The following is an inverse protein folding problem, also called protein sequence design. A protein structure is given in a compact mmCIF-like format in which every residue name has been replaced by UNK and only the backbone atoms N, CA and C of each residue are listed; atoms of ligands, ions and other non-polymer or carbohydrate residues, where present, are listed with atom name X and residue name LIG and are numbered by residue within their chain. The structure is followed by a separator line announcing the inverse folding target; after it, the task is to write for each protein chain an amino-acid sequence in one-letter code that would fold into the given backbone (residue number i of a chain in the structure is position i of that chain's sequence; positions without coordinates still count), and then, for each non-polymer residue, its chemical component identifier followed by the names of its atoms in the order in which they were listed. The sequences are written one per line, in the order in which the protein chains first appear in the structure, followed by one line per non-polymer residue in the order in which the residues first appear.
data_IF_217949429226
#
_entry.id   IF_217949429226
#
_cell.length_a   1.000
_cell.length_b   1.000
_cell.length_c   1.000
_cell.angle_alpha   90.00
_cell.angle_beta   90.00
_cell.angle_gamma   90.00
#
_symmetry.space_group_name_H-M   'P 1'
#
loop_
_entity.id
_entity.type
_entity.pdbx_description
1 polymer ?
#
# COMPACT_ATOMS: atom_id res chain seq x y z
N UNK A 1 14.64 -32.92 8.51
CA UNK A 1 14.35 -31.57 7.37
C UNK A 1 15.18 -30.40 7.56
N UNK A 2 15.70 -30.40 6.63
CA UNK A 2 16.48 -28.51 6.72
C UNK A 2 15.52 -27.54 6.46
N UNK A 3 15.65 -26.70 7.46
CA UNK A 3 14.39 -25.41 7.44
C UNK A 3 14.94 -24.40 6.65
N UNK A 4 14.41 -23.60 5.68
CA UNK A 4 15.44 -21.99 5.16
C UNK A 4 14.71 -21.09 5.65
N UNK A 5 15.36 -20.46 5.93
CA UNK A 5 14.99 -18.53 6.22
C UNK A 5 13.98 -17.99 4.88
N UNK A 6 12.67 -17.27 5.61
CA UNK A 6 11.97 -16.37 4.74
C UNK A 6 12.01 -14.87 5.50
N UNK A 7 11.46 -13.89 5.45
CA UNK A 7 11.07 -12.30 5.68
C UNK A 7 9.97 -12.80 6.80
N UNK A 8 10.80 -12.15 7.59
CA UNK A 8 9.73 -11.72 9.08
C UNK A 8 10.31 -12.86 10.07
N UNK A 9 11.07 -13.79 10.04
CA UNK A 9 11.62 -15.01 10.70
C UNK A 9 10.65 -16.49 10.67
N UNK A 10 10.15 -16.03 9.72
CA UNK A 10 9.24 -17.45 8.90
C UNK A 10 10.53 -18.56 8.52
N UNK A 11 10.26 -19.58 8.68
CA UNK A 11 11.06 -20.77 7.87
C UNK A 11 10.16 -21.86 7.57
N UNK A 12 10.52 -22.20 6.00
CA UNK A 12 10.02 -23.03 5.63
C UNK A 12 10.87 -24.58 5.33
N UNK A 13 10.61 -25.51 5.40
CA UNK A 13 11.32 -26.70 4.81
C UNK A 13 10.92 -27.12 3.21
N UNK A 14 11.74 -27.40 2.11
CA UNK A 14 11.79 -27.40 0.92
C UNK A 14 10.34 -28.25 0.86
N UNK A 15 9.97 -29.13 0.92
CA UNK A 15 9.04 -29.66 0.69
C UNK A 15 7.97 -29.61 1.13
N UNK A 16 7.43 -28.55 2.50
CA UNK A 16 6.12 -27.72 2.33
C UNK A 16 6.05 -26.53 1.48
N UNK A 17 7.34 -26.03 1.38
CA UNK A 17 7.41 -25.08 0.22
C UNK A 17 6.93 -25.67 -0.90
N UNK A 18 7.25 -26.79 -1.26
CA UNK A 18 7.18 -27.43 -2.66
C UNK A 18 5.55 -27.65 -2.69
N UNK A 19 4.62 -28.36 -1.62
CA UNK A 19 3.63 -28.85 -1.49
C UNK A 19 2.48 -27.58 -1.41
N UNK A 20 2.69 -26.41 -0.89
CA UNK A 20 1.79 -25.64 -0.22
C UNK A 20 1.89 -24.13 -0.54
N UNK A 21 3.21 -23.74 -1.01
CA UNK A 21 3.53 -22.03 -0.99
C UNK A 21 3.15 -21.62 -2.76
N UNK A 22 2.15 -21.25 -3.10
CA UNK A 22 1.45 -20.75 -4.44
C UNK A 22 2.74 -19.88 -5.09
N UNK A 23 3.82 -19.37 -4.33
CA UNK A 23 4.78 -18.16 -4.68
C UNK A 23 6.04 -19.12 -5.06
N UNK A 24 6.49 -18.64 -6.13
CA UNK A 24 8.11 -18.93 -6.46
C UNK A 24 8.95 -18.46 -5.39
N UNK A 25 8.92 -19.30 -4.49
CA UNK A 25 9.96 -19.21 -3.03
C UNK A 25 11.14 -19.10 -3.12
N UNK A 26 11.62 -19.88 -4.41
CA UNK A 26 13.19 -19.41 -4.46
C UNK A 26 13.73 -18.12 -4.99
N UNK A 27 12.92 -17.37 -5.53
CA UNK A 27 13.15 -16.53 -5.53
C UNK A 27 13.07 -14.82 -3.83
N UNK A 28 12.19 -16.04 -2.88
CA UNK A 28 11.88 -15.26 -1.28
C UNK A 28 12.73 -15.95 -0.81
N UNK A 29 14.02 -16.73 -0.91
CA UNK A 29 15.02 -17.19 -0.22
C UNK A 29 15.97 -16.65 -0.36
N UNK A 30 16.23 -15.53 -1.36
CA UNK A 30 17.46 -14.68 -1.33
C UNK A 30 16.99 -13.29 -0.43
N UNK A 31 15.44 -13.07 -0.30
CA UNK A 31 15.16 -11.89 0.42
C UNK A 31 15.56 -11.62 1.58
N UNK A 32 16.14 -12.74 2.64
CA UNK A 32 16.57 -12.75 4.17
C UNK A 32 17.97 -12.42 3.43
N UNK A 33 18.88 -12.59 2.68
CA UNK A 33 20.04 -12.46 2.89
C UNK A 33 20.50 -10.77 2.04
N UNK A 34 19.34 -10.27 0.91
CA UNK A 34 19.20 -8.77 0.44
C UNK A 34 18.60 -8.24 1.84
N UNK A 35 18.02 -8.56 2.79
CA UNK A 35 17.79 -7.70 3.53
C UNK A 35 18.53 -7.34 4.65
N UNK A 36 19.33 -8.79 5.24
CA UNK A 36 20.79 -8.65 6.09
C UNK A 36 21.47 -7.56 5.52
N UNK A 37 21.85 -7.59 4.47
CA UNK A 37 23.04 -6.95 4.00
C UNK A 37 22.19 -5.25 3.53
N UNK A 38 20.83 -5.10 3.75
CA UNK A 38 20.41 -3.69 3.54
C UNK A 38 20.32 -3.06 5.10
N UNK A 39 20.15 -4.05 5.95
CA UNK A 39 19.92 -3.85 7.06
C UNK A 39 21.38 -3.46 7.91
N UNK A 40 22.10 -4.25 7.55
CA UNK A 40 23.87 -3.78 7.73
C UNK A 40 24.14 -2.58 7.13
N UNK A 41 23.78 -2.35 5.55
CA UNK A 41 24.12 -1.04 5.70
C UNK A 41 23.62 0.48 6.00
N UNK A 42 22.30 -0.19 6.30
CA UNK A 42 21.65 0.95 6.92
C UNK A 42 21.93 1.26 8.27
N UNK A 43 22.58 0.07 9.13
CA UNK A 43 23.22 0.79 10.04
C UNK A 43 24.56 1.05 9.88
N UNK A 44 25.18 1.31 9.18
CA UNK A 44 26.95 1.66 8.98
C UNK A 44 26.38 3.43 8.60
N UNK A 45 25.13 3.68 7.64
CA UNK A 45 24.41 4.65 7.53
C UNK A 45 23.77 5.39 7.92
N UNK A 46 23.83 5.05 9.22
CA UNK A 46 22.75 5.90 10.56
C UNK A 46 22.74 7.66 10.36
N UNK A 47 24.19 7.93 10.01
CA UNK A 47 24.66 9.33 9.75
C UNK A 47 23.43 10.00 8.65
N UNK A 48 23.43 9.24 7.75
CA UNK A 48 22.83 9.49 6.31
C UNK A 48 21.04 9.89 6.93
N UNK A 49 20.61 8.76 7.45
CA UNK A 49 19.49 8.79 8.07
C UNK A 49 19.33 9.91 8.58
N UNK A 50 20.20 10.39 9.91
CA UNK A 50 20.21 11.42 10.59
C UNK A 50 20.10 12.66 9.56
N UNK A 51 20.78 13.19 8.65
CA UNK A 51 20.90 14.16 7.75
C UNK A 51 19.34 14.50 6.65
N UNK A 52 19.06 13.19 6.32
CA UNK A 52 17.09 13.04 5.67
C UNK A 52 16.72 13.55 6.53
N UNK A 53 16.65 13.08 8.11
CA UNK A 53 15.19 13.87 9.06
C UNK A 53 15.54 15.43 9.23
N UNK A 54 16.79 15.76 9.74
CA UNK A 54 17.29 16.88 9.45
C UNK A 54 17.16 17.92 8.10
N UNK A 55 17.19 17.59 7.15
CA UNK A 55 16.47 18.42 5.84
C UNK A 55 15.22 17.99 5.53
N UNK A 56 14.44 16.77 5.99
CA UNK A 56 12.72 16.78 5.81
C UNK A 56 12.23 17.25 6.61
N UNK A 57 12.44 17.04 7.93
CA UNK A 57 11.58 17.76 9.69
C UNK A 57 12.38 18.50 10.10
N UNK A 58 13.33 19.10 9.41
CA UNK A 58 14.02 20.43 9.99
C UNK A 58 14.45 20.73 11.19
N UNK A 59 15.28 19.51 11.67
CA UNK A 59 15.21 19.82 13.25
C UNK A 59 17.04 19.36 13.24
N UNK A 60 17.61 20.05 14.21
CA UNK A 60 18.96 20.46 14.60
C UNK A 60 19.63 18.91 15.60
N UNK A 61 18.98 18.36 16.34
CA UNK A 61 19.38 17.44 16.62
C UNK A 61 18.01 16.16 16.59
N UNK A 62 18.62 15.05 16.37
CA UNK A 62 18.15 13.84 15.96
C UNK A 62 18.87 12.59 16.40
N UNK A 63 17.81 11.48 16.97
CA UNK A 63 18.30 10.47 17.10
C UNK A 63 17.95 9.37 16.57
N UNK A 64 18.78 7.98 16.01
CA UNK A 64 17.62 7.14 15.18
C UNK A 64 17.79 6.02 16.21
N UNK A 65 16.81 5.66 16.12
CA UNK A 65 16.37 4.82 17.00
C UNK A 65 17.63 3.23 17.20
N UNK A 66 17.23 2.48 18.14
CA UNK A 66 18.27 0.96 18.50
C UNK A 66 17.20 0.48 17.41
N UNK A 67 18.13 -0.86 16.87
CA UNK A 67 17.75 -1.37 15.40
C UNK A 67 16.68 -2.56 15.78
N UNK A 68 16.72 -2.83 17.14
CA UNK A 68 15.23 -3.78 17.63
C UNK A 68 14.51 -3.08 17.78
N UNK A 69 14.49 -1.90 17.04
CA UNK A 69 12.91 -1.40 17.05
C UNK A 69 12.79 -0.49 15.90
N UNK A 70 13.69 -1.04 14.83
CA UNK A 70 12.87 -1.04 13.40
C UNK A 70 11.98 -1.72 13.02
N UNK A 71 11.42 -0.98 12.14
CA UNK A 71 9.77 -1.84 11.41
C UNK A 71 10.61 -2.65 9.89
N UNK A 72 9.98 -3.40 9.83
CA UNK A 72 10.21 -3.88 8.05
C UNK A 72 9.02 -4.30 7.83
N UNK A 73 8.72 -4.38 6.29
CA UNK A 73 7.87 -4.72 5.51
C UNK A 73 8.27 -6.09 4.33
N UNK A 74 7.58 -6.31 3.48
CA UNK A 74 8.41 -7.35 2.54
C UNK A 74 9.60 -6.61 1.81
N UNK A 75 9.26 -5.06 1.22
CA UNK A 75 10.06 -4.16 0.53
C UNK A 75 10.58 -3.27 0.92
N UNK A 76 10.41 -2.88 2.12
CA UNK A 76 11.24 -1.65 2.83
C UNK A 76 11.31 -1.92 4.23
N UNK A 77 11.97 -0.95 5.01
CA UNK A 77 12.81 -0.74 6.45
C UNK A 77 11.98 0.33 6.71
N UNK A 78 11.01 0.60 7.39
CA UNK A 78 11.03 1.99 8.50
C UNK A 78 11.85 1.99 9.82
N UNK A 79 12.60 2.96 9.93
CA UNK A 79 13.68 3.40 10.77
C UNK A 79 12.61 4.65 11.46
N UNK A 80 12.64 4.18 12.88
CA UNK A 80 11.93 5.35 13.75
C UNK A 80 13.47 6.22 14.01
N UNK A 81 13.17 7.92 14.35
CA UNK A 81 13.64 8.48 14.64
C UNK A 81 13.73 9.37 15.48
N UNK A 82 14.20 10.12 17.06
CA UNK A 82 13.38 10.90 17.53
C UNK A 82 14.30 12.16 17.50
N UNK A 83 13.16 13.15 17.26
CA UNK A 83 13.42 14.71 16.48
C UNK A 83 13.31 15.18 18.45
N UNK A 84 14.50 16.18 18.27
CA UNK A 84 14.00 16.98 19.52
C UNK A 84 13.67 18.28 19.00
N UNK A 85 12.35 18.35 18.74
CA UNK A 85 11.78 19.97 18.53
C UNK A 85 10.79 19.80 19.81
N UNK A 86 9.91 21.35 20.14
CA UNK A 86 8.91 21.44 20.84
C UNK A 86 8.24 20.52 21.49
N UNK A 87 7.45 20.00 20.53
CA UNK A 87 7.05 18.16 20.78
C UNK A 87 7.15 16.94 20.55
N UNK A 88 8.24 16.90 21.26
CA UNK A 88 9.12 15.51 21.42
C UNK A 88 8.91 14.54 19.90
N UNK A 89 8.91 14.85 19.16
CA UNK A 89 8.17 14.09 18.10
C UNK A 89 8.77 12.66 17.18
N UNK A 90 8.40 11.70 17.14
CA UNK A 90 8.69 10.55 16.39
C UNK A 90 8.48 10.51 15.05
N UNK A 91 9.30 10.63 14.22
CA UNK A 91 9.15 10.58 12.49
C UNK A 91 9.34 9.40 12.27
N UNK A 92 9.58 8.67 11.34
CA UNK A 92 9.28 7.05 10.05
C UNK A 92 10.12 7.20 9.09
N UNK A 93 11.62 7.13 8.81
CA UNK A 93 12.19 7.02 7.58
C UNK A 93 11.64 5.51 7.10
N UNK A 94 11.19 5.97 6.26
CA UNK A 94 10.81 4.35 5.29
C UNK A 94 11.74 4.60 3.84
N UNK A 95 13.05 3.49 3.74
CA UNK A 95 13.46 3.44 2.92
C UNK A 95 13.26 2.06 2.07
N UNK A 96 12.82 2.19 1.02
CA UNK A 96 12.52 1.05 -0.26
C UNK A 96 13.40 0.66 -0.62
N UNK A 97 13.26 -0.81 -0.66
CA UNK A 97 14.34 -2.18 -1.65
C UNK A 97 14.84 -1.45 -3.47
N UNK A 98 16.07 -1.36 -3.33
CA UNK A 98 16.14 -1.08 -4.69
C UNK A 98 15.92 -0.97 -6.03
N UNK A 99 15.24 -2.53 -5.98
CA UNK A 99 13.99 -3.25 -6.95
C UNK A 99 12.74 -2.83 -7.09
N UNK A 100 11.83 -1.98 -6.86
CA UNK A 100 10.20 -1.99 -6.74
C UNK A 100 10.34 -0.37 -6.90
N UNK A 101 9.49 0.02 -8.19
CA UNK A 101 8.72 1.36 -8.48
C UNK A 101 7.50 1.64 -7.79
N UNK A 102 7.57 1.56 -6.36
CA UNK A 102 6.23 1.79 -5.52
C UNK A 102 5.98 2.92 -5.16
N UNK A 103 7.63 3.73 -4.67
CA UNK A 103 7.13 4.85 -3.46
C UNK A 103 6.43 5.85 -4.82
N UNK A 104 6.92 5.98 -5.73
CA UNK A 104 6.36 6.80 -6.69
C UNK A 104 4.59 7.02 -7.03
N UNK A 105 4.13 5.68 -6.54
CA UNK A 105 2.66 5.71 -6.75
C UNK A 105 2.09 5.87 -5.25
N UNK A 106 2.76 5.24 -4.28
CA UNK A 106 2.69 5.97 -2.58
C UNK A 106 2.78 7.38 -2.16
N UNK A 107 3.63 7.70 -2.74
CA UNK A 107 3.79 9.15 -3.16
C UNK A 107 2.81 10.40 -3.57
N UNK A 108 2.31 9.50 -4.78
CA UNK A 108 1.10 10.33 -5.21
C UNK A 108 -0.35 9.87 -4.79
N UNK A 109 -0.28 8.79 -4.17
CA UNK A 109 -1.91 8.76 -2.89
C UNK A 109 -1.62 9.59 -1.85
N UNK A 110 -0.37 9.95 -1.35
CA UNK A 110 -0.49 10.85 -0.21
C UNK A 110 -1.10 12.32 -0.45
N UNK A 111 -0.67 12.74 -1.95
CA UNK A 111 -1.08 14.13 -2.39
C UNK A 111 -2.28 13.76 -3.01
N UNK A 112 -2.78 12.87 -3.75
CA UNK A 112 -4.39 12.89 -3.86
C UNK A 112 -5.42 12.84 -2.50
N UNK A 113 -4.64 11.86 -1.51
CA UNK A 113 -5.63 11.93 -0.13
C UNK A 113 -5.37 13.06 0.69
N UNK A 114 -4.19 13.93 0.46
CA UNK A 114 -4.11 15.65 1.16
C UNK A 114 -5.31 16.56 0.71
N UNK A 115 -4.99 16.53 -0.48
CA UNK A 115 -6.00 17.80 -1.36
C UNK A 115 -7.12 16.96 -1.54
N UNK A 116 -7.62 15.71 -1.80
CA UNK A 116 -9.33 16.01 -2.55
C UNK A 116 -10.07 15.18 -0.94
N UNK A 117 -9.48 14.34 -0.18
CA UNK A 117 -10.34 13.96 0.74
C UNK A 117 -9.61 14.00 2.35
N UNK A 118 -9.64 15.40 2.86
CA UNK A 118 -8.92 16.40 4.02
C UNK A 118 -9.26 15.02 5.25
N UNK A 119 -10.58 14.54 5.52
CA UNK A 119 -11.43 13.74 6.20
C UNK A 119 -10.98 12.02 6.41
N UNK A 120 -10.06 12.02 5.07
CA UNK A 120 -9.34 10.53 5.47
C UNK A 120 -8.08 10.59 5.87
N UNK A 121 -7.97 10.15 7.83
CA UNK A 121 -6.68 10.08 8.26
C UNK A 121 -5.70 9.36 7.51
N UNK A 122 -4.02 10.66 7.18
CA UNK A 122 -2.42 9.76 6.99
C UNK A 122 -2.31 10.39 8.00
N UNK A 123 -0.61 9.47 7.98
CA UNK A 123 0.35 10.34 8.54
C UNK A 123 0.60 11.52 7.89
N UNK A 124 1.19 12.54 8.34
CA UNK A 124 2.05 13.92 7.20
C UNK A 124 2.72 13.40 6.87
N UNK A 125 3.05 13.40 5.94
CA UNK A 125 4.42 13.03 4.70
C UNK A 125 5.51 14.55 4.72
N UNK A 126 6.56 14.30 5.42
CA UNK A 126 7.62 15.68 5.41
C UNK A 126 8.02 15.38 4.20
N UNK A 127 8.27 14.69 3.29
CA UNK A 127 9.53 14.76 2.26
C UNK A 127 9.89 13.47 1.38
N UNK A 128 10.42 13.36 1.07
CA UNK A 128 10.80 12.21 0.08
C UNK A 128 12.00 11.93 -0.93
N UNK A 129 12.15 11.22 -1.38
CA UNK A 129 13.42 10.85 -2.85
C UNK A 129 13.20 9.77 -3.26
N UNK A 130 13.72 9.88 -4.75
CA UNK A 130 13.90 8.95 -5.36
C UNK A 130 15.39 8.60 -5.85
N UNK A 131 15.48 7.12 -6.55
CA UNK A 131 16.86 6.76 -6.93
C UNK A 131 17.39 7.86 -8.15
N UNK A 132 16.57 8.54 -8.18
CA UNK A 132 17.27 9.57 -9.60
C UNK A 132 17.70 10.81 -9.13
N UNK A 133 17.57 10.63 -7.47
CA UNK A 133 18.06 12.26 -6.98
C UNK A 133 17.46 13.43 -7.04
N UNK A 134 16.22 12.78 -7.16
CA UNK A 134 15.18 14.17 -6.95
C UNK A 134 14.84 13.58 -5.73
N UNK A 135 14.53 14.86 -4.90
CA UNK A 135 14.24 15.33 -3.25
C UNK A 135 12.85 16.27 -3.57
N UNK A 136 12.02 16.05 -2.53
CA UNK A 136 10.77 16.99 -2.14
C UNK A 136 10.94 17.25 -0.76
N UNK A 137 10.88 18.45 -0.21
CA UNK A 137 10.17 19.07 0.72
C UNK A 137 8.90 19.04 1.12
N UNK A 138 8.20 18.63 1.77
CA UNK A 138 7.13 19.27 1.93
C UNK A 138 6.66 20.30 3.36
N UNK A 139 6.03 21.70 2.73
CA UNK A 139 6.50 22.21 4.60
C UNK A 139 4.72 22.29 4.66
N UNK A 140 4.41 22.40 5.83
CA UNK A 140 3.13 22.54 6.68
C UNK A 140 1.83 23.55 5.85
N UNK A 141 2.91 24.60 4.88
CA UNK A 141 2.24 25.84 4.21
C UNK A 141 1.66 24.92 2.61
N UNK A 142 1.75 23.81 2.11
CA UNK A 142 1.78 23.16 0.94
C UNK A 142 0.12 21.92 1.21
N UNK A 143 -0.02 22.30 2.36
CA UNK A 143 -1.29 21.47 2.55
C UNK A 143 -2.67 22.11 3.98
N UNK A 144 -2.29 23.44 4.10
CA UNK A 144 -3.12 23.96 4.82
C UNK A 144 -3.68 25.03 3.75
N UNK A 145 -3.84 25.51 2.61
CA UNK A 145 -4.73 26.05 2.01
C UNK A 145 -5.51 25.44 1.28
N UNK A 146 -6.63 25.18 1.23
CA UNK A 146 -7.67 23.76 0.32
C UNK A 146 -8.47 25.32 -0.84
N UNK A 147 -7.74 26.07 -1.23
CA UNK A 147 -8.23 27.41 -2.01
C UNK A 147 -7.46 27.20 -3.55
N UNK A 148 -7.59 27.01 -4.61
CA UNK A 148 -7.37 27.43 -5.64
C UNK A 148 -6.25 25.98 -6.03
N UNK A 149 -6.81 25.45 -6.98
CA UNK A 149 -5.92 24.85 -7.87
C UNK A 149 -6.41 23.95 -9.25
N UNK A 150 -7.87 24.73 -9.73
CA UNK A 150 -8.29 24.80 -11.45
C UNK A 150 -7.51 26.13 -11.92
N UNK A 151 -6.35 26.62 -12.19
CA UNK A 151 -6.03 27.47 -12.90
C UNK A 151 -4.25 26.57 -13.05
N UNK A 152 -3.78 26.11 -14.16
CA UNK A 152 -2.83 25.88 -14.74
C UNK A 152 -1.24 26.61 -14.29
N UNK A 153 -1.24 26.57 -12.74
CA UNK A 153 -0.09 26.49 -12.38
C UNK A 153 0.14 25.22 -11.81
N UNK A 154 1.29 24.30 -12.10
CA UNK A 154 1.69 22.93 -11.47
C UNK A 154 1.91 23.37 -10.33
N UNK A 155 1.94 21.83 -9.53
CA UNK A 155 2.73 21.69 -8.15
C UNK A 155 3.91 21.93 -8.00
N UNK A 156 4.40 22.16 -9.14
CA UNK A 156 6.32 22.76 -9.38
C UNK A 156 6.33 23.75 -8.72
N UNK A 157 5.66 24.58 -7.84
CA UNK A 157 5.91 26.20 -6.74
C UNK A 157 5.91 25.38 -5.61
N UNK A 158 7.11 24.48 -5.48
CA UNK A 158 8.36 24.19 -4.75
C UNK A 158 8.77 22.68 -4.63
N UNK A 159 9.81 22.21 -5.36
CA UNK A 159 10.21 21.15 -5.38
C UNK A 159 11.99 21.85 -5.24
N UNK A 160 12.22 22.15 -3.78
CA UNK A 160 13.71 23.05 -4.12
C UNK A 160 14.68 21.76 -4.05
N UNK A 161 15.35 22.38 -4.94
CA UNK A 161 17.15 22.11 -4.80
C UNK A 161 17.29 20.68 -4.94
N UNK A 162 17.57 20.23 -6.06
CA UNK A 162 18.85 19.07 -5.89
C UNK A 162 19.84 19.51 -5.09
N UNK A 163 19.86 18.62 -4.28
CA UNK A 163 20.89 18.28 -3.06
C UNK A 163 21.12 17.13 -3.15
N UNK A 164 22.71 16.83 -3.47
CA UNK A 164 23.28 15.76 -4.13
C UNK A 164 23.69 15.62 -1.80
N UNK A 165 22.52 15.24 -1.16
CA UNK A 165 22.96 15.23 0.07
C UNK A 165 23.68 13.42 0.41
N UNK A 166 23.11 12.47 -0.60
CA UNK A 166 23.73 11.38 -0.92
C UNK A 166 23.11 11.05 -2.23
N UNK A 167 23.33 10.29 -3.27
CA UNK A 167 22.63 9.49 -4.16
C UNK A 167 22.51 8.47 -3.66
N UNK A 168 21.60 8.09 -2.93
CA UNK A 168 21.02 6.66 -2.03
C UNK A 168 20.50 6.15 -3.71
N UNK A 169 21.08 4.82 -3.69
CA UNK A 169 20.71 4.03 -5.03
C UNK A 169 19.17 3.44 -4.49
N UNK A 170 18.57 4.04 -3.75
CA UNK A 170 16.88 3.54 -3.25
C UNK A 170 16.11 5.04 -3.00
N UNK A 171 14.77 4.68 -2.73
CA UNK A 171 14.27 5.37 -2.80
C UNK A 171 13.70 5.67 -1.06
N UNK A 172 13.91 6.89 -0.94
CA UNK A 172 13.29 7.27 1.33
C UNK A 172 11.89 8.24 1.05
N UNK A 173 11.39 8.18 2.08
CA UNK A 173 9.89 9.47 2.75
C UNK A 173 10.39 9.02 3.91
N UNK A 174 9.95 10.24 4.52
CA UNK A 174 9.78 10.88 6.20
C UNK A 174 8.92 11.08 6.10
N UNK A 175 7.84 9.83 7.41
CA UNK A 175 6.16 10.35 7.69
C UNK A 175 6.22 10.67 9.31
N UNK A 176 5.32 10.96 9.53
CA UNK A 176 4.53 11.35 10.70
C UNK A 176 4.42 9.60 11.36
N UNK A 177 4.83 9.43 12.64
CA UNK A 177 4.90 8.45 13.43
C UNK A 177 3.05 8.94 14.39
N UNK A 178 2.25 7.90 13.87
CA UNK A 178 1.03 7.10 14.77
C UNK A 178 0.98 6.80 15.75
N UNK A 179 1.15 7.45 17.16
CA UNK A 179 0.91 7.00 18.26
C UNK A 179 -0.25 6.51 18.81
N UNK A 180 -1.57 7.47 18.26
CA UNK A 180 -2.79 7.53 18.67
C UNK A 180 -3.26 5.99 18.38
N UNK A 181 -3.14 4.97 19.00
CA UNK A 181 -4.00 3.83 18.40
C UNK A 181 -3.21 2.67 18.66
N UNK A 182 -3.54 0.98 18.02
CA UNK A 182 -2.60 0.08 17.95
C UNK A 182 -3.22 -0.61 16.64
N UNK A 183 -2.50 -1.53 16.37
CA UNK A 183 -2.94 -2.05 15.27
C UNK A 183 -4.25 -2.97 14.89
N UNK A 184 -4.87 -2.95 13.89
CA UNK A 184 -5.88 -3.67 14.28
C UNK A 184 -5.92 -5.15 14.54
N UNK A 185 -4.80 -5.84 13.56
CA UNK A 185 -4.88 -6.91 13.96
C UNK A 185 -4.12 -7.49 15.41
N UNK A 186 -4.13 -6.52 16.19
CA UNK A 186 -3.60 -6.94 17.64
C UNK A 186 -4.99 -6.93 18.50
N UNK A 187 -5.57 -6.33 17.94
CA UNK A 187 -7.34 -6.47 18.54
C UNK A 187 -8.52 -7.06 18.08
N UNK A 188 -8.16 -7.53 16.86
CA UNK A 188 -9.20 -8.26 16.02
C UNK A 188 -9.82 -9.85 16.72
N UNK A 189 -9.28 -10.41 17.45
CA UNK A 189 -9.54 -11.50 17.97
C UNK A 189 -10.16 -11.35 19.21
N UNK A 190 -9.54 -10.76 19.95
CA UNK A 190 -9.42 -10.54 21.21
C UNK A 190 -10.59 -9.44 21.34
N UNK A 191 -11.24 -8.54 20.72
CA UNK A 191 -12.33 -7.44 20.92
C UNK A 191 -13.10 -7.54 19.65
N UNK A 192 -12.65 -7.78 18.09
CA UNK A 192 -14.10 -7.34 17.08
C UNK A 192 -14.53 -8.50 16.87
N UNK A 193 -13.98 -10.07 16.79
CA UNK A 193 -15.28 -10.73 16.80
C UNK A 193 -16.73 -10.61 17.96
N UNK A 194 -16.52 -10.22 19.09
CA UNK A 194 -17.30 -10.71 19.61
C UNK A 194 -18.19 -9.08 20.23
N UNK A 195 -17.33 -7.96 19.64
CA UNK A 195 -18.20 -7.04 20.05
C UNK A 195 -18.75 -6.25 18.71
N UNK A 196 -20.17 -6.57 18.65
CA UNK A 196 -20.65 -5.63 17.52
C UNK A 196 -21.01 -4.60 17.08
N UNK A 197 -20.59 -3.43 18.39
CA UNK A 197 -20.88 -1.98 18.07
C UNK A 197 -19.70 -1.11 17.84
N UNK A 198 -18.72 -2.39 18.59
CA UNK A 198 -16.85 -1.97 17.95
C UNK A 198 -17.17 -2.23 16.32
N UNK A 199 -17.32 -3.30 16.06
CA UNK A 199 -17.35 -3.62 14.20
C UNK A 199 -18.18 -2.63 13.69
N UNK A 200 -19.58 -2.06 13.83
CA UNK A 200 -20.12 -1.50 13.52
C UNK A 200 -19.80 0.06 13.40
N UNK A 201 -18.78 0.43 13.87
CA UNK A 201 -18.45 1.30 14.17
C UNK A 201 -16.65 2.02 12.99
N UNK A 202 -16.30 0.67 13.24
CA UNK A 202 -15.14 0.27 12.58
C UNK A 202 -16.15 0.22 11.47
N UNK A 203 -16.64 -0.48 10.02
CA UNK A 203 -17.37 -0.87 9.28
C UNK A 203 -17.66 0.62 8.91
N UNK A 204 -18.47 1.71 9.43
CA UNK A 204 -19.29 2.75 9.17
C UNK A 204 -18.07 3.89 8.75
N UNK A 205 -16.77 3.53 9.80
CA UNK A 205 -15.66 4.27 9.56
C UNK A 205 -14.93 4.20 8.68
N UNK A 206 -14.63 2.87 7.86
CA UNK A 206 -14.21 2.22 6.46
C UNK A 206 -15.30 2.56 5.54
N UNK A 207 -16.35 2.44 5.29
CA UNK A 207 -16.94 3.04 4.62
C UNK A 207 -17.31 4.51 3.93
N UNK A 208 -17.04 5.42 5.28
CA UNK A 208 -16.65 6.64 5.35
C UNK A 208 -15.64 7.08 4.42
N UNK A 209 -14.06 6.38 4.99
CA UNK A 209 -13.36 6.30 4.07
C UNK A 209 -13.13 6.10 2.37
N UNK A 210 -13.92 4.63 2.22
CA UNK A 210 -14.39 4.16 1.08
C UNK A 210 -14.95 5.18 0.22
N UNK A 211 -16.19 5.80 0.35
CA UNK A 211 -16.81 7.11 0.16
C UNK A 211 -15.98 7.91 -0.29
N UNK A 212 -15.26 8.59 0.60
CA UNK A 212 -14.31 10.28 0.60
C UNK A 212 -13.58 9.54 -0.51
N UNK A 213 -12.85 8.63 -0.33
CA UNK A 213 -11.77 7.97 -1.96
C UNK A 213 -12.53 7.94 -3.01
N UNK A 214 -13.76 7.76 -3.45
CA UNK A 214 -14.55 7.74 -4.51
C UNK A 214 -14.87 8.61 -4.91
N UNK A 215 -15.29 9.71 -4.45
CA UNK A 215 -15.53 11.45 -4.62
C UNK A 215 -14.78 11.85 -5.39
N UNK A 216 -13.79 11.16 -6.26
CA UNK A 216 -12.55 11.86 -6.66
C UNK A 216 -12.32 10.65 -8.10
N UNK A 217 -13.19 10.56 -8.90
CA UNK A 217 -12.83 9.59 -9.92
C UNK A 217 -11.74 10.09 -11.12
N UNK A 218 -11.36 9.05 -11.22
CA UNK A 218 -10.14 8.64 -12.09
C UNK A 218 -10.76 8.61 -13.59
N UNK A 219 -9.87 9.08 -14.47
CA UNK A 219 -10.47 8.81 -16.14
C UNK A 219 -10.57 7.38 -16.48
N UNK A 220 -9.59 6.69 -15.76
CA UNK A 220 -9.39 5.37 -16.41
C UNK A 220 -8.55 4.20 -15.25
N UNK A 221 -8.54 3.47 -15.39
CA UNK A 221 -7.95 2.30 -14.29
C UNK A 221 -6.66 2.47 -14.84
N UNK A 222 -5.90 2.15 -13.10
CA UNK A 222 -4.72 2.49 -13.62
C UNK A 222 -3.63 2.64 -12.37
N UNK A 223 -2.49 2.64 -12.15
CA UNK A 223 -1.47 3.20 -10.87
C UNK A 223 -1.54 4.29 -10.61
N UNK A 224 -2.28 5.11 -9.82
CA UNK A 224 -1.43 6.64 -9.55
C UNK A 224 -0.50 6.56 -9.29
N UNK A 225 1.36 7.57 -9.85
CA UNK A 225 1.63 7.72 -9.60
C UNK A 225 2.16 9.30 -10.09
N UNK A 226 3.75 9.46 -9.47
CA UNK A 226 4.33 11.32 -9.42
C UNK A 226 5.58 11.11 -10.26
N UNK A 227 5.67 11.80 -11.71
CA UNK A 227 6.44 11.43 -13.02
C UNK A 227 7.90 12.35 -12.35
N UNK A 228 8.73 12.38 -12.95
CA UNK A 228 10.20 13.31 -12.85
C UNK A 228 9.59 14.74 -13.42
N UNK A 229 8.60 15.02 -13.62
CA UNK A 229 8.10 16.22 -13.41
C UNK A 229 7.69 17.37 -12.42
N UNK A 230 7.00 16.11 -11.13
CA UNK A 230 6.15 16.38 -10.18
C UNK A 230 5.25 16.37 -10.44
N UNK A 231 4.43 16.26 -11.08
CA UNK A 231 2.78 15.94 -11.91
C UNK A 231 2.02 14.52 -11.68
N UNK A 232 1.14 14.78 -11.04
CA UNK A 232 0.31 13.19 -10.64
C UNK A 232 -0.38 12.85 -11.92
N UNK A 233 -0.22 11.09 -12.28
CA UNK A 233 -0.41 10.95 -13.58
C UNK A 233 -0.77 9.29 -13.00
N UNK A 234 -1.76 8.95 -14.21
CA UNK A 234 -1.83 7.64 -14.10
C UNK A 234 -1.26 6.60 -15.27
N UNK A 235 -0.10 5.82 -14.45
CA UNK A 235 0.39 4.50 -15.03
C UNK A 235 -0.25 3.36 -15.17
N UNK A 236 0.28 2.51 -15.93
CA UNK A 236 0.33 0.92 -16.48
C UNK A 236 -0.22 0.34 -14.65
N UNK A 237 -0.46 -0.52 -14.15
CA UNK A 237 -0.48 -1.18 -13.09
C UNK A 237 0.43 -2.41 -13.90
N UNK A 238 1.11 -2.57 -13.12
CA UNK A 238 2.98 -3.42 -13.21
C UNK A 238 2.40 -4.98 -12.76
N UNK A 239 0.87 -5.25 -12.77
CA UNK A 239 0.44 -6.87 -12.63
C UNK A 239 -0.11 -6.97 -14.06
N UNK A 240 0.00 -5.86 -14.66
CA UNK A 240 -0.74 -6.33 -16.28
C UNK A 240 0.19 -5.75 -17.42
N UNK A 241 0.68 -6.63 -18.64
CA UNK A 241 1.42 -7.30 -19.35
C UNK A 241 1.49 -6.07 -20.72
N UNK A 242 0.65 -4.87 -20.10
CA UNK A 242 0.41 -4.23 -21.36
C UNK A 242 0.78 -2.93 -20.91
N UNK A 243 1.29 -1.80 -22.04
CA UNK A 243 1.77 -0.75 -21.80
C UNK A 243 0.68 0.60 -21.22
N UNK A 244 -0.28 0.11 -21.29
CA UNK A 244 -1.52 1.48 -21.16
C UNK A 244 -2.60 0.89 -20.06
N UNK A 245 -2.41 2.29 -19.16
CA UNK A 245 -4.07 2.37 -18.49
C UNK A 245 -5.64 2.09 -19.48
N UNK A 246 -6.31 1.66 -18.52
CA UNK A 246 -7.81 1.11 -19.25
C UNK A 246 -8.82 2.23 -19.10
N UNK A 247 -9.67 2.37 -19.76
CA UNK A 247 -11.06 3.07 -19.98
C UNK A 247 -12.55 2.66 -19.36
N UNK A 248 -12.60 1.29 -19.53
CA UNK A 248 -13.52 -0.11 -19.21
C UNK A 248 -12.74 -1.07 -18.96
N UNK A 249 -13.87 -1.49 -17.55
CA UNK A 249 -13.96 -2.78 -16.59
C UNK A 249 -13.67 -3.93 -17.33
N UNK A 250 -14.04 -4.62 -18.43
CA UNK A 250 -13.81 -5.45 -18.29
C UNK A 250 -12.36 -6.15 -18.94
N UNK A 251 -11.81 -4.79 -20.40
CA UNK A 251 -10.49 -5.61 -20.78
C UNK A 251 -9.47 -5.23 -19.54
N UNK A 252 -9.52 -4.76 -18.46
CA UNK A 252 -8.86 -4.76 -17.26
C UNK A 252 -8.93 -6.06 -16.36
N UNK A 253 -9.88 -6.43 -16.53
CA UNK A 253 -10.69 -7.75 -15.77
C UNK A 253 -9.83 -8.83 -16.97
N UNK A 254 -9.88 -9.03 -18.11
CA UNK A 254 -10.02 -9.92 -18.85
C UNK A 254 -8.53 -9.71 -18.52
N UNK A 255 -7.11 -8.54 -18.79
CA UNK A 255 -6.00 -9.34 -18.75
C UNK A 255 -5.72 -9.05 -17.84
N UNK A 256 -5.96 -9.20 -16.52
CA UNK A 256 -5.85 -9.87 -15.04
C UNK A 256 -6.51 -11.43 -15.20
N UNK A 257 -7.67 -11.85 -15.59
CA UNK A 257 -7.71 -13.20 -15.34
C UNK A 257 -6.54 -13.84 -16.61
N UNK A 258 -6.25 -13.11 -17.86
CA UNK A 258 -5.15 -13.89 -19.11
C UNK A 258 -3.58 -13.61 -17.88
N UNK A 259 -3.32 -12.87 -17.08
CA UNK A 259 -2.44 -13.30 -15.99
C UNK A 259 -2.08 -14.26 -15.32
N UNK A 260 -3.73 -14.71 -14.40
CA UNK A 260 -3.55 -15.93 -13.45
C UNK A 260 -3.70 -16.94 -14.44
N UNK A 261 -4.34 -17.03 -15.97
CA UNK A 261 -3.69 -18.25 -16.66
C UNK A 261 -2.69 -19.10 -17.34
N UNK A 262 -1.92 -17.32 -17.45
CA UNK A 262 -0.58 -17.33 -17.20
C UNK A 262 0.17 -18.35 -16.10
N UNK A 263 0.01 -17.91 -15.39
CA UNK A 263 0.47 -18.28 -14.06
C UNK A 263 0.35 -19.85 -13.95
N UNK A 264 -1.34 -20.55 -13.94
CA UNK A 264 -1.56 -21.78 -13.77
C UNK A 264 -0.63 -22.73 -15.18
N UNK A 265 -0.79 -21.92 -16.54
CA UNK A 265 0.26 -22.46 -17.24
C UNK A 265 1.83 -22.97 -17.17
N UNK A 266 2.38 -21.36 -16.89
CA UNK A 266 4.08 -21.41 -16.86
C UNK A 266 4.56 -21.01 -15.50
N UNK A 267 3.61 -21.57 -14.07
CA UNK A 267 4.23 -21.29 -12.80
C UNK A 267 3.97 -22.97 -12.30
N UNK A 268 5.39 -23.45 -11.85
CA UNK A 268 5.59 -24.76 -12.44
C UNK A 268 4.65 -25.51 -10.52
N UNK A 269 4.64 -24.71 -9.59
CA UNK A 269 3.89 -24.55 -8.38
C UNK A 269 2.39 -24.23 -8.18
N UNK A 270 1.77 -23.44 -9.27
CA UNK A 270 0.42 -22.56 -9.19
C UNK A 270 -0.61 -23.75 -8.83
N UNK A 271 -0.42 -24.97 -9.34
CA UNK A 271 -1.28 -26.15 -8.47
C UNK A 271 -0.53 -27.02 -7.99
N UNK A 272 -1.24 -27.35 -6.44
CA UNK A 272 -0.13 -28.33 -5.75
C UNK A 272 -0.78 -29.85 -5.83
N UNK A 273 -2.23 -29.86 -6.51
CA UNK A 273 -2.76 -31.57 -6.72
C UNK A 273 -4.14 -30.83 -7.66
N UNK A 274 -4.68 -31.90 -8.53
CA UNK A 274 -5.39 -31.82 -9.33
C UNK A 274 -7.00 -31.08 -9.29
N UNK A 275 -6.96 -31.27 -7.55
CA UNK A 275 -8.49 -30.57 -7.02
C UNK A 275 -8.25 -29.22 -6.77
N UNK A 276 -6.80 -29.10 -6.50
CA UNK A 276 -6.38 -26.91 -6.40
C UNK A 276 -6.63 -27.17 -7.49
N UNK A 277 -6.14 -27.54 -8.74
CA UNK A 277 -6.17 -27.43 -10.21
C UNK A 277 -7.64 -26.89 -10.81
N UNK A 278 -8.35 -27.98 -10.49
CA UNK A 278 -10.15 -28.15 -10.90
C UNK A 278 -10.83 -26.66 -10.16
N UNK A 279 -10.01 -26.34 -8.77
CA UNK A 279 -11.07 -25.53 -8.49
C UNK A 279 -10.70 -23.88 -9.32
N UNK A 280 -9.28 -23.71 -9.00
CA UNK A 280 -8.82 -22.34 -9.89
C UNK A 280 -9.09 -22.04 -11.33
N UNK A 281 -8.93 -23.62 -11.85
CA UNK A 281 -9.90 -23.36 -13.20
C UNK A 281 -11.26 -23.29 -13.15
N UNK A 282 -11.93 -23.53 -12.66
CA UNK A 282 -13.54 -23.48 -12.15
C UNK A 282 -13.29 -22.04 -11.83
N UNK A 283 -12.69 -21.45 -11.08
CA UNK A 283 -12.85 -20.22 -10.44
C UNK A 283 -12.64 -19.00 -11.46
N UNK A 284 -11.54 -19.34 -11.86
CA UNK A 284 -11.82 -18.30 -13.95
C UNK A 284 -12.70 -18.29 -14.43
N UNK A 285 -12.85 -19.45 -14.55
CA UNK A 285 -14.16 -20.22 -15.54
C UNK A 285 -15.32 -19.32 -15.42
N UNK A 286 -15.98 -19.42 -14.27
CA UNK A 286 -16.85 -18.67 -13.37
C UNK A 286 -16.61 -17.37 -13.49
N UNK A 287 -15.41 -16.47 -12.93
CA UNK A 287 -15.86 -15.10 -13.04
C UNK A 287 -15.42 -14.87 -14.58
N UNK A 288 -14.91 -15.49 -15.09
CA UNK A 288 -14.88 -15.27 -17.20
C UNK A 288 -16.71 -15.22 -17.65
N UNK A 289 -17.24 -16.11 -17.27
CA UNK A 289 -18.57 -16.66 -18.13
C UNK A 289 -19.50 -15.39 -16.75
N UNK A 290 -19.70 -15.48 -15.93
CA UNK A 290 -20.09 -14.40 -14.90
C UNK A 290 -19.68 -13.13 -14.98
N UNK A 291 -18.63 -12.65 -15.80
CA UNK A 291 -18.38 -10.77 -15.74
C UNK A 291 -19.47 -9.83 -16.03
N UNK A 292 -20.08 -10.25 -17.12
CA UNK A 292 -21.29 -9.47 -17.23
C UNK A 292 -22.19 -8.97 -16.25
N UNK A 293 -22.42 -10.07 -14.80
CA UNK A 293 -23.70 -9.57 -14.15
C UNK A 293 -22.75 -8.76 -12.84
N UNK A 294 -21.54 -8.83 -12.69
CA UNK A 294 -20.80 -8.34 -11.86
C UNK A 294 -20.54 -7.00 -12.29
N UNK A 295 -20.35 -6.25 -13.53
CA UNK A 295 -20.03 -5.28 -14.25
C UNK A 295 -21.06 -4.58 -14.52
N UNK A 296 -21.89 -3.63 -14.12
CA UNK A 296 -23.05 -2.85 -14.78
C UNK A 296 -22.92 -2.09 -16.51
N UNK A 297 -23.51 -2.31 -16.77
CA UNK A 297 -23.04 -1.75 -18.11
C UNK A 297 -22.90 -0.07 -18.09
N UNK A 298 -23.90 0.24 -17.15
CA UNK A 298 -23.96 1.89 -17.12
C UNK A 298 -22.92 2.10 -15.98
N UNK A 299 -22.01 1.64 -15.31
CA UNK A 299 -20.23 2.07 -14.71
C UNK A 299 -19.39 1.21 -15.35
N UNK A 300 -19.44 0.86 -16.88
CA UNK A 300 -18.56 0.05 -17.66
C UNK A 300 -17.41 0.85 -17.72
N UNK A 301 -17.29 2.29 -17.86
CA UNK A 301 -16.26 3.18 -18.18
C UNK A 301 -16.11 4.17 -17.10
N UNK A 302 -16.83 3.54 -15.78
CA UNK A 302 -16.60 4.42 -14.63
C UNK A 302 -17.59 4.88 -13.99
N UNK A 303 -17.64 5.74 -12.88
CA UNK A 303 -16.68 6.85 -12.57
C UNK A 303 -15.88 5.08 -12.03
N UNK A 304 -14.51 5.69 -11.92
CA UNK A 304 -13.35 4.64 -11.51
C UNK A 304 -12.89 5.29 -10.10
N UNK A 305 -12.99 5.01 -9.09
CA UNK A 305 -12.45 5.46 -7.66
C UNK A 305 -11.37 5.27 -7.35
N UNK A 306 -10.14 5.94 -5.97
CA UNK A 306 -9.25 5.29 -5.75
C UNK A 306 -9.61 3.67 -4.83
N UNK A 307 -9.13 2.84 -4.76
CA UNK A 307 -9.46 1.87 -3.89
C UNK A 307 -7.81 1.38 -3.14
N UNK A 308 -8.10 1.24 -1.90
CA UNK A 308 -7.01 0.63 -0.75
C UNK A 308 -6.77 -0.54 -1.17
N UNK A 309 -5.52 -1.09 -1.73
CA UNK A 309 -5.12 -2.29 -2.18
C UNK A 309 -4.30 -3.15 -0.92
N UNK A 310 -4.74 -2.90 0.29
CA UNK A 310 -4.28 -4.01 1.54
C UNK A 310 -4.70 -3.38 2.31
N UNK A 311 -6.29 -3.78 2.74
CA UNK A 311 -6.99 -3.91 3.88
C UNK A 311 -6.57 -5.26 4.51
N UNK A 312 -5.62 -6.09 4.67
CA UNK A 312 -5.17 -7.22 5.51
C UNK A 312 -4.89 -6.34 6.71
N UNK A 313 -6.19 -7.74 7.19
CA UNK A 313 -6.04 -8.51 8.25
C UNK A 313 -4.85 -9.15 8.59
N UNK A 314 -3.53 -8.70 9.19
CA UNK A 314 -2.03 -9.95 8.62
C UNK A 314 -2.55 -11.50 8.70
N UNK A 315 -2.18 -12.37 7.78
CA UNK A 315 -1.87 -13.30 7.86
C UNK A 315 -1.88 -14.74 8.56
N UNK A 316 -2.71 -15.04 9.94
CA UNK A 316 -3.33 -15.57 11.17
C UNK A 316 -4.48 -16.13 10.85
N UNK A 317 -5.00 -16.31 10.43
CA UNK A 317 -6.74 -16.62 10.72
C UNK A 317 -6.93 -17.48 8.97
N UNK A 318 -5.83 -18.28 8.68
CA UNK A 318 -6.40 -19.22 7.27
C UNK A 318 -7.23 -20.53 8.28
N UNK A 319 -8.50 -19.72 7.94
CA UNK A 319 -9.81 -20.83 8.05
C UNK A 319 -10.52 -20.47 9.47
N UNK A 320 -11.45 -19.55 9.64
CA UNK A 320 -12.11 -19.52 10.49
C UNK A 320 -13.53 -19.67 9.69
N UNK A 321 -14.99 -20.61 9.82
CA UNK A 321 -16.26 -20.57 9.02
C UNK A 321 -16.64 -20.16 8.02
N UNK A 322 -17.03 -20.11 7.13
CA UNK A 322 -17.84 -19.36 5.58
C UNK A 322 -18.61 -18.73 6.54
N UNK A 323 -19.57 -19.16 7.38
CA UNK A 323 -20.71 -18.63 8.03
C UNK A 323 -20.31 -17.13 9.04
N UNK A 324 -19.09 -17.39 9.28
CA UNK A 324 -18.71 -16.39 9.82
C UNK A 324 -18.32 -15.35 9.33
N UNK A 325 -17.56 -15.44 7.61
CA UNK A 325 -17.08 -14.79 6.64
C UNK A 325 -18.41 -14.01 6.30
N UNK A 326 -19.56 -14.81 5.96
CA UNK A 326 -20.74 -14.26 5.30
C UNK A 326 -21.27 -13.02 6.13
N UNK A 327 -21.74 -13.81 7.64
CA UNK A 327 -22.20 -12.77 8.67
C UNK A 327 -21.62 -11.43 8.41
N UNK A 328 -20.23 -11.84 8.92
CA UNK A 328 -19.36 -9.86 9.05
C UNK A 328 -19.42 -9.18 7.71
N UNK A 329 -19.26 -9.92 6.35
CA UNK A 329 -19.72 -9.16 5.41
C UNK A 329 -20.98 -8.76 5.05
N UNK A 330 -21.38 -9.14 5.52
CA UNK A 330 -23.07 -8.68 5.07
C UNK A 330 -23.45 -7.75 6.29
N UNK A 331 -23.05 -7.68 7.67
CA UNK A 331 -22.60 -6.37 8.75
C UNK A 331 -21.65 -5.29 7.76
N UNK A 332 -21.12 -5.55 7.56
CA UNK A 332 -20.17 -4.48 6.58
C UNK A 332 -20.68 -3.63 5.06
N UNK A 333 -21.74 -4.63 4.62
CA UNK A 333 -22.66 -4.26 3.46
C UNK A 333 -24.08 -3.51 3.94
N UNK A 334 -24.51 -3.51 5.25
CA UNK A 334 -25.57 -3.41 5.68
C UNK A 334 -24.91 -1.44 6.75
N UNK A 335 -23.50 -1.51 6.90
CA UNK A 335 -22.91 -0.48 7.35
C UNK A 335 -22.57 0.72 6.11
N UNK A 336 -22.41 -0.05 4.90
CA UNK A 336 -21.98 0.66 3.55
C UNK A 336 -22.86 1.49 3.65
N UNK A 337 -24.35 0.90 3.34
CA UNK A 337 -25.28 1.27 2.64
C UNK A 337 -26.32 2.46 3.15
N UNK A 338 -25.68 2.02 4.57
CA UNK A 338 -26.33 3.24 5.44
C UNK A 338 -25.66 4.32 5.48
N UNK A 339 -24.44 4.21 5.64
CA UNK A 339 -23.38 5.58 5.37
C UNK A 339 -24.04 6.23 4.38
N UNK A 340 -24.29 5.14 3.03
CA UNK A 340 -24.13 5.78 1.52
C UNK A 340 -25.41 6.54 1.57
N UNK A 341 -26.62 6.08 2.04
CA UNK A 341 -27.87 6.88 2.10
C UNK A 341 -27.82 8.06 2.75
N UNK A 342 -27.08 8.32 3.94
CA UNK A 342 -26.85 9.44 5.08
C UNK A 342 -26.13 10.74 4.20
N UNK A 343 -25.11 10.12 3.63
CA UNK A 343 -24.03 11.21 2.47
C UNK A 343 -25.49 11.65 1.51
N UNK A 344 -25.99 10.81 0.86
CA UNK A 344 -26.89 11.26 -0.33
C UNK A 344 -28.21 12.19 0.30
N UNK A 345 -28.67 12.51 1.54
CA UNK A 345 -29.75 12.68 2.25
C UNK A 345 -29.22 14.38 2.80
N UNK A 346 -27.93 14.60 2.99
CA UNK A 346 -27.16 15.88 3.08
C UNK A 346 -26.79 17.00 1.86
#
# INVERSE_FOLDING_TARGET
MAFLPLLRGSCISLEDAALTDDDNILHRLDDPRKLEKFWAHLTTHQAWIKALVAYYYWTKHCRVADEANWLFGSYDVCVPVYANGPSRDRVLVRISLPHKEELRSEVARYFRIHENCPTVPSPTLYGFGFPDGQTTILRDTAFSNPVSYYADYPLVARIPRRMAICRAATGDMVIGSVESGRMLSDTWATHLLEDKARRQTLFSDLAKIMLSLSCFPMPRIGSLALNNTGHLGLINRTLTLRHSTYRSVEPYVLDLLQCYDNRICYQPNASHNEKNGEEQFTALTMVRRLLHQFVSRQYRNGPFGLNLTDLHLNDREHGEHPQTFENILAEFIDAFEEVEYQERVR
#
